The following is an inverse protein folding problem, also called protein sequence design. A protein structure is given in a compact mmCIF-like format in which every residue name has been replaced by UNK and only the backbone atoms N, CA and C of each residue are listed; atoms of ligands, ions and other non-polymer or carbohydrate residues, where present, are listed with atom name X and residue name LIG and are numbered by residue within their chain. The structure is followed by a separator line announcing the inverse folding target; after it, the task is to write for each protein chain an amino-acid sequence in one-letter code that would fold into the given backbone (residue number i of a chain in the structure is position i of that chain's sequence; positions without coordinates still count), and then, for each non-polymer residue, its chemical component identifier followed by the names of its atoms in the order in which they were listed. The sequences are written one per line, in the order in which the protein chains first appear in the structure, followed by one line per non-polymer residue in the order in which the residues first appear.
data_IF_771593869179
#
_entry.id   IF_771593869179
#
_cell.length_a   1.000
_cell.length_b   1.000
_cell.length_c   1.000
_cell.angle_alpha   90.00
_cell.angle_beta   90.00
_cell.angle_gamma   90.00
#
_symmetry.space_group_name_H-M   'P 1'
#
loop_
_entity.id
_entity.type
_entity.pdbx_description
1 polymer ?
#
# COMPACT_ATOMS: atom_id res chain seq x y z
N UNK A 1 -1.03 17.34 -28.32
CA UNK A 1 -0.75 18.59 -27.04
C UNK A 1 -1.76 17.44 -25.85
N UNK A 2 -0.77 16.74 -24.96
CA UNK A 2 -1.34 15.97 -23.82
C UNK A 2 -1.59 17.30 -22.52
N UNK A 3 -2.39 16.92 -22.00
CA UNK A 3 -3.21 17.87 -21.14
C UNK A 3 -2.57 17.13 -20.26
N UNK A 4 -1.76 17.83 -19.11
CA UNK A 4 -1.19 17.40 -18.07
C UNK A 4 -2.35 17.66 -17.00
N UNK A 5 -3.18 17.10 -16.81
CA UNK A 5 -4.21 16.75 -15.48
C UNK A 5 -3.30 16.59 -14.27
N UNK A 6 -2.96 17.61 -13.95
CA UNK A 6 -2.41 18.07 -12.42
C UNK A 6 -3.10 17.10 -11.11
N UNK A 7 -3.13 16.59 -10.45
CA UNK A 7 -3.93 15.75 -9.35
C UNK A 7 -4.31 17.09 -8.92
N UNK A 8 -5.45 17.68 -8.84
CA UNK A 8 -6.24 18.16 -7.73
C UNK A 8 -6.00 17.58 -6.13
N UNK A 9 -5.26 18.66 -5.26
CA UNK A 9 -4.70 18.14 -4.27
C UNK A 9 -6.10 18.24 -3.18
N UNK A 10 -6.08 17.63 -2.37
CA UNK A 10 -6.99 17.66 -1.61
C UNK A 10 -7.50 19.04 -0.71
N UNK A 11 -8.33 19.40 -0.94
CA UNK A 11 -8.43 20.73 -0.35
C UNK A 11 -8.19 21.54 1.45
N UNK A 12 -7.34 22.31 2.10
CA UNK A 12 -7.00 22.53 2.78
C UNK A 12 -8.37 22.59 3.75
N UNK A 13 -8.58 21.96 5.11
CA UNK A 13 -9.63 21.88 5.62
C UNK A 13 -10.78 20.84 5.37
N UNK A 14 -10.51 20.24 3.98
CA UNK A 14 -11.49 18.88 4.33
C UNK A 14 -10.76 17.50 4.98
N UNK A 15 -11.52 16.76 5.42
CA UNK A 15 -10.59 15.80 6.04
C UNK A 15 -10.67 14.63 5.22
N UNK A 16 -9.37 14.32 5.20
CA UNK A 16 -8.61 13.03 4.57
C UNK A 16 -9.67 11.87 4.45
N UNK A 17 -10.11 11.06 3.44
CA UNK A 17 -10.81 10.16 3.49
C UNK A 17 -9.51 9.11 2.20
N UNK A 18 -9.92 7.69 2.98
CA UNK A 18 -9.68 6.57 1.93
C UNK A 18 -9.73 6.70 0.40
N UNK A 19 -11.17 6.68 0.22
CA UNK A 19 -11.56 7.28 -1.30
C UNK A 19 -11.01 9.18 -1.80
N UNK A 20 -10.74 9.57 -1.05
CA UNK A 20 -10.17 10.88 -1.65
C UNK A 20 -8.37 10.59 -2.04
N UNK A 21 -8.11 9.87 -0.94
CA UNK A 21 -6.57 9.72 -1.11
C UNK A 21 -5.95 8.75 -2.19
N UNK A 22 -6.90 7.76 -2.19
CA UNK A 22 -6.99 7.25 -3.52
C UNK A 22 -7.44 7.33 -5.15
N UNK A 23 -8.35 8.83 -5.12
CA UNK A 23 -7.99 9.69 -6.49
C UNK A 23 -7.41 10.65 -6.44
N UNK A 24 -6.72 10.79 -5.17
CA UNK A 24 -5.21 12.03 -5.49
C UNK A 24 -4.20 11.07 -5.18
N UNK A 25 -4.24 9.91 -5.49
CA UNK A 25 -2.75 9.25 -5.16
C UNK A 25 -1.98 9.53 -7.21
N UNK A 26 -0.93 9.97 -6.82
CA UNK A 26 0.23 10.29 -8.49
C UNK A 26 -0.02 8.67 -8.76
N UNK A 27 0.42 9.21 -10.17
CA UNK A 27 0.65 8.09 -11.03
C UNK A 27 1.80 7.22 -10.64
N UNK A 28 3.23 8.38 -10.24
CA UNK A 28 4.23 7.12 -10.01
C UNK A 28 3.97 5.99 -8.92
N UNK A 29 2.59 6.55 -7.74
CA UNK A 29 2.21 5.54 -7.42
C UNK A 29 1.35 4.24 -7.54
N UNK A 30 0.41 4.59 -8.24
CA UNK A 30 -0.53 3.90 -8.86
C UNK A 30 -0.11 3.08 -9.96
N UNK A 31 0.71 3.68 -10.64
CA UNK A 31 1.10 3.20 -11.88
C UNK A 31 0.77 0.80 -11.79
N UNK A 32 0.61 0.71 -13.08
CA UNK A 32 0.06 1.01 -14.27
C UNK A 32 -1.59 1.85 -14.66
N UNK A 33 -1.98 2.40 -13.74
CA UNK A 33 -3.38 2.78 -13.55
C UNK A 33 -3.58 4.04 -13.27
N UNK A 34 -3.64 4.83 -14.50
CA UNK A 34 -3.46 6.29 -14.93
C UNK A 34 -5.00 6.50 -14.32
N UNK A 35 -5.00 8.24 -14.19
CA UNK A 35 -6.56 8.81 -13.40
C UNK A 35 -7.82 8.41 -13.57
N UNK A 36 -7.80 7.81 -15.16
CA UNK A 36 -8.86 7.79 -15.95
C UNK A 36 -9.81 6.45 -15.03
N UNK A 37 -8.54 5.60 -15.29
CA UNK A 37 -8.90 4.06 -14.92
C UNK A 37 -9.55 4.06 -13.45
N UNK A 38 -8.32 4.71 -12.72
CA UNK A 38 -8.10 5.01 -10.74
C UNK A 38 -9.95 5.82 -11.00
N UNK A 39 -10.51 6.28 -11.75
CA UNK A 39 -11.62 7.40 -11.01
C UNK A 39 -13.11 6.29 -11.67
N UNK A 40 -12.80 5.29 -12.87
CA UNK A 40 -14.02 4.47 -12.63
C UNK A 40 -14.05 3.44 -11.70
N UNK A 41 -12.93 2.46 -11.39
CA UNK A 41 -12.50 1.62 -10.53
C UNK A 41 -13.25 2.10 -9.29
N UNK A 42 -12.61 3.52 -8.92
CA UNK A 42 -13.45 3.97 -7.82
C UNK A 42 -15.21 4.62 -7.64
N UNK A 43 -15.83 4.59 -8.63
CA UNK A 43 -16.75 5.31 -8.99
C UNK A 43 -17.95 4.04 -8.92
N UNK A 44 -17.56 3.25 -9.08
CA UNK A 44 -18.04 1.71 -9.14
C UNK A 44 -18.47 1.42 -7.84
N UNK A 45 -17.03 1.76 -6.46
CA UNK A 45 -17.20 1.50 -5.51
C UNK A 45 -17.75 -0.32 -5.48
N UNK A 46 -17.43 -1.17 -6.36
CA UNK A 46 -17.75 -2.13 -6.09
C UNK A 46 -16.73 -3.30 -5.93
N UNK A 47 -16.75 -3.72 -4.94
CA UNK A 47 -15.03 -4.66 -4.72
C UNK A 47 -15.46 -6.20 -5.60
N UNK A 48 -14.13 -5.79 -6.92
CA UNK A 48 -14.15 -7.28 -8.02
C UNK A 48 -14.50 -6.50 -9.11
N UNK A 49 -15.13 -5.20 -9.09
CA UNK A 49 -15.10 -4.30 -10.62
C UNK A 49 -13.72 -4.34 -11.08
N UNK A 50 -13.57 -4.44 -12.78
CA UNK A 50 -12.17 -4.66 -13.07
C UNK A 50 -11.98 -3.48 -14.15
N UNK A 51 -11.24 -3.25 -14.44
CA UNK A 51 -11.19 -1.93 -15.18
C UNK A 51 -9.84 -2.33 -16.62
N UNK A 52 -9.66 -2.37 -17.57
CA UNK A 52 -8.42 -2.19 -18.06
C UNK A 52 -7.55 -1.08 -18.09
N UNK A 53 -6.18 -1.35 -17.98
CA UNK A 53 -5.01 -0.09 -17.68
C UNK A 53 -4.28 -0.35 -19.17
N UNK A 54 -3.59 1.04 -18.73
CA UNK A 54 -3.06 1.69 -20.08
C UNK A 54 -1.98 0.36 -20.64
N UNK A 55 -1.53 -0.29 -19.86
CA UNK A 55 -0.48 -1.36 -20.49
C UNK A 55 -0.99 -2.61 -20.39
N UNK A 56 -2.50 -2.74 -20.53
CA UNK A 56 -3.41 -3.95 -21.06
C UNK A 56 -3.79 -4.67 -19.85
N UNK A 57 -2.96 -4.65 -18.52
CA UNK A 57 -3.00 -5.51 -17.07
C UNK A 57 -4.96 -4.73 -16.91
N UNK A 58 -5.05 -5.93 -15.83
CA UNK A 58 -6.24 -5.21 -14.76
C UNK A 58 -5.89 -4.66 -13.90
N UNK A 59 -6.76 -3.29 -13.25
CA UNK A 59 -7.27 -2.84 -12.23
C UNK A 59 -8.63 -3.23 -11.29
N UNK A 60 -8.59 -3.25 -10.43
CA UNK A 60 -9.40 -3.30 -9.49
C UNK A 60 -9.82 -2.69 -7.94
N UNK A 61 -10.81 -2.49 -7.27
CA UNK A 61 -10.67 -2.22 -6.05
C UNK A 61 -11.20 -3.71 -5.26
N UNK A 62 -10.34 -4.05 -4.30
CA UNK A 62 -10.38 -5.28 -3.37
C UNK A 62 -10.81 -5.07 -2.53
N UNK A 63 -11.21 -4.35 -1.59
CA UNK A 63 -11.77 -3.64 -0.54
C UNK A 63 -11.61 -2.19 -0.55
N UNK A 64 -12.72 -1.59 0.68
CA UNK A 64 -13.05 -0.31 0.29
C UNK A 64 -13.27 0.06 2.14
N UNK A 65 -13.24 0.52 3.16
CA UNK A 65 -13.51 1.01 4.08
C UNK A 65 -13.02 2.41 4.59
N UNK A 66 -13.90 2.93 6.05
CA UNK A 66 -13.23 4.00 6.30
C UNK A 66 -11.88 4.40 6.39
N UNK A 67 -10.81 3.60 6.64
CA UNK A 67 -9.53 3.95 7.39
C UNK A 67 -8.58 2.76 6.58
N UNK A 68 -9.15 2.21 5.19
CA UNK A 68 -8.15 1.60 4.48
C UNK A 68 -8.90 1.16 2.84
N UNK A 69 -8.20 1.08 2.08
CA UNK A 69 -8.81 0.46 0.99
C UNK A 69 -7.39 -0.17 -0.02
N UNK A 70 -7.65 -0.95 -0.82
CA UNK A 70 -6.79 -1.92 -1.31
C UNK A 70 -7.31 -2.00 -2.49
N UNK A 71 -6.24 -1.95 -3.83
CA UNK A 71 -6.27 -2.09 -5.31
C UNK A 71 -5.26 -2.81 -5.38
N UNK A 72 -5.80 -3.89 -6.44
CA UNK A 72 -5.24 -4.84 -7.50
C UNK A 72 -4.19 -3.88 -8.97
N UNK A 73 -3.40 -3.60 -8.98
CA UNK A 73 -3.27 -2.32 -10.24
C UNK A 73 -2.37 -3.75 -11.30
N UNK A 74 -3.05 -4.52 -11.60
CA UNK A 74 -2.30 -5.33 -12.85
C UNK A 74 -1.77 -6.83 -12.27
N UNK A 75 -1.10 -7.27 -12.93
CA UNK A 75 -0.96 -8.79 -12.64
C UNK A 75 0.01 -9.15 -11.50
N UNK A 76 -0.43 -9.69 -10.16
CA UNK A 76 0.40 -9.54 -8.84
C UNK A 76 1.24 -8.58 -8.28
N UNK A 77 0.76 -7.06 -8.60
CA UNK A 77 0.69 -5.91 -7.96
C UNK A 77 -0.39 -5.51 -6.95
N UNK A 78 -0.45 -5.38 -5.72
CA UNK A 78 -1.61 -4.81 -4.45
C UNK A 78 -0.98 -3.55 -4.13
N UNK A 79 -1.83 -2.69 -3.91
CA UNK A 79 -1.45 -1.16 -2.90
C UNK A 79 -2.84 -1.51 -1.81
N UNK A 80 -2.38 -1.37 -0.52
CA UNK A 80 -2.95 -1.26 0.55
C UNK A 80 -3.01 -0.15 1.14
N UNK A 81 -4.16 0.60 0.75
CA UNK A 81 -3.61 2.11 1.54
C UNK A 81 -4.58 2.15 2.96
N UNK A 82 -3.75 2.74 3.75
CA UNK A 82 -4.33 3.11 5.33
C UNK A 82 -4.35 4.28 5.68
N UNK A 83 -5.23 4.95 6.65
CA UNK A 83 -4.92 6.36 7.07
C UNK A 83 -4.28 6.23 8.22
N UNK A 84 -3.40 6.72 8.43
CA UNK A 84 -2.59 6.90 9.70
C UNK A 84 -3.00 7.93 10.90
N UNK A 85 -3.89 8.11 12.15
CA UNK A 85 -3.89 9.60 12.65
C UNK A 85 -2.64 10.11 12.92
N UNK A 86 -2.70 11.27 12.91
CA UNK A 86 -1.16 11.87 13.28
C UNK A 86 -1.54 13.00 14.37
N UNK A 87 -0.92 13.80 15.31
CA UNK A 87 -1.73 14.77 16.13
C UNK A 87 -1.69 15.99 15.87
N UNK A 88 -1.45 16.08 14.38
CA UNK A 88 -2.08 17.59 14.02
C UNK A 88 -2.59 17.00 12.42
N UNK A 89 -2.55 16.09 12.04
CA UNK A 89 -2.79 15.59 10.10
C UNK A 89 -3.17 14.25 10.46
N UNK A 90 -3.62 13.85 9.08
CA UNK A 90 -3.67 12.26 9.41
C UNK A 90 -2.52 12.25 7.72
N UNK A 91 -2.06 10.72 8.15
CA UNK A 91 -0.79 10.09 7.10
C UNK A 91 -1.58 9.11 6.26
N UNK A 92 -0.83 9.04 5.35
CA UNK A 92 -1.23 7.68 4.01
C UNK A 92 -0.01 6.90 4.15
N UNK A 93 -0.62 5.87 4.97
CA UNK A 93 0.52 4.43 4.47
C UNK A 93 0.05 3.92 3.61
N UNK A 94 1.11 3.29 2.57
CA UNK A 94 0.80 2.95 1.59
C UNK A 94 1.62 1.79 1.12
N UNK A 95 1.11 0.56 1.65
CA UNK A 95 2.11 -0.90 1.37
C UNK A 95 1.87 -1.44 -0.23
N UNK A 96 2.43 -1.67 -0.42
CA UNK A 96 3.13 -2.15 -2.08
C UNK A 96 3.23 -3.56 -1.68
N UNK A 97 2.76 -4.76 -2.33
CA UNK A 97 2.84 -6.11 -2.43
C UNK A 97 3.09 -6.11 -3.89
N UNK A 98 4.39 -6.83 -4.35
CA UNK A 98 4.65 -7.63 -5.57
C UNK A 98 4.53 -8.89 -5.34
N UNK A 99 3.23 -9.68 -5.68
CA UNK A 99 3.58 -11.02 -5.69
C UNK A 99 4.12 -12.37 -6.64
N UNK A 100 4.89 -11.99 -6.99
CA UNK A 100 5.93 -12.71 -7.67
C UNK A 100 7.59 -12.60 -7.82
N UNK A 101 8.24 -13.56 -8.00
CA UNK A 101 7.99 -15.46 -7.47
C UNK A 101 6.99 -15.79 -6.09
N UNK A 102 7.57 -14.92 -4.92
CA UNK A 102 6.96 -14.50 -3.73
C UNK A 102 6.42 -13.53 -2.99
N UNK A 103 5.49 -13.17 -2.12
CA UNK A 103 5.18 -11.81 -2.14
C UNK A 103 5.88 -11.18 -1.09
N UNK A 104 6.42 -9.93 -2.22
CA UNK A 104 7.54 -9.20 -0.82
C UNK A 104 6.64 -7.74 -1.09
N UNK A 105 6.99 -7.22 0.56
CA UNK A 105 6.20 -5.78 0.75
C UNK A 105 7.38 -4.52 1.08
N UNK A 106 7.01 -3.06 0.41
CA UNK A 106 7.40 -2.14 1.23
C UNK A 106 6.53 -1.24 1.71
N UNK A 107 6.68 -0.56 2.37
CA UNK A 107 5.75 0.61 2.89
C UNK A 107 6.53 1.65 2.66
N UNK A 108 5.26 2.78 2.45
CA UNK A 108 5.73 4.42 2.42
C UNK A 108 4.85 4.84 2.95
N UNK A 109 5.28 6.19 3.97
CA UNK A 109 4.58 6.69 4.73
C UNK A 109 4.25 7.95 4.23
N UNK A 110 3.10 8.92 3.54
CA UNK A 110 2.98 10.00 2.86
C UNK A 110 2.41 11.27 3.57
N UNK A 111 2.40 12.68 3.18
CA UNK A 111 0.99 13.58 4.11
C UNK A 111 0.39 13.67 3.06
N UNK A 112 -0.63 14.14 3.70
CA UNK A 112 -1.83 13.91 2.86
C UNK A 112 -1.62 15.04 1.18
N UNK A 113 -0.52 15.31 0.89
CA UNK A 113 -0.59 15.69 -0.75
C UNK A 113 0.45 14.94 -1.39
N UNK A 114 0.67 13.62 -0.63
CA UNK A 114 1.18 12.55 -1.00
C UNK A 114 3.22 12.44 -1.63
N UNK A 115 3.36 13.65 -0.34
CA UNK A 115 5.05 14.20 0.05
C UNK A 115 5.23 13.37 0.92
N UNK A 116 6.24 12.48 0.41
CA UNK A 116 7.00 10.94 1.15
C UNK A 116 7.61 11.49 2.47
N UNK A 117 7.47 11.26 4.00
CA UNK A 117 7.62 11.61 5.18
C UNK A 117 9.06 10.18 5.54
N UNK A 118 8.25 9.25 5.13
CA UNK A 118 9.53 8.03 5.42
C UNK A 118 8.77 6.80 4.76
N UNK A 119 9.77 5.76 4.43
CA UNK A 119 9.08 4.72 4.04
C UNK A 119 10.05 3.35 4.86
N UNK A 120 10.03 2.35 4.87
CA UNK A 120 10.60 0.93 5.56
C UNK A 120 10.24 -0.35 4.76
N UNK A 121 11.46 -0.67 5.06
CA UNK A 121 11.70 -2.03 3.66
C UNK A 121 12.13 -2.57 4.77
N UNK A 122 12.01 -4.10 5.50
CA UNK A 122 11.90 -4.94 6.44
C UNK A 122 13.23 -5.62 6.07
N UNK A 123 14.26 -5.96 6.75
CA UNK A 123 15.09 -7.16 6.62
C UNK A 123 15.13 -8.35 7.15
N UNK A 124 15.50 -8.89 6.33
CA UNK A 124 15.62 -10.57 6.54
C UNK A 124 16.26 -11.17 7.80
N UNK A 125 14.83 -11.90 8.77
CA UNK A 125 15.20 -12.07 9.73
C UNK A 125 16.88 -12.78 10.09
N UNK A 126 17.11 -12.51 11.41
CA UNK A 126 18.73 -13.38 11.83
C UNK A 126 18.67 -14.93 11.85
N UNK A 127 17.33 -15.23 11.63
CA UNK A 127 16.98 -16.70 11.71
C UNK A 127 17.21 -17.58 10.37
N UNK A 128 17.01 -16.49 9.54
CA UNK A 128 17.25 -16.57 7.90
C UNK A 128 18.14 -17.91 7.32
N UNK A 129 18.15 -19.11 6.68
CA UNK A 129 19.37 -19.57 6.51
C UNK A 129 20.12 -18.62 5.34
N UNK A 130 21.77 -18.97 6.11
CA UNK A 130 22.91 -18.59 5.43
C UNK A 130 23.09 -18.43 3.76
N UNK A 131 22.57 -17.67 2.91
CA UNK A 131 22.82 -17.39 1.23
C UNK A 131 21.48 -17.70 0.67
N UNK A 132 19.87 -17.85 1.62
CA UNK A 132 18.40 -18.20 1.60
C UNK A 132 18.79 -16.61 0.71
N UNK A 133 17.65 -16.40 -0.35
CA UNK A 133 16.70 -15.05 -0.89
C UNK A 133 15.32 -15.21 0.04
N UNK A 134 15.15 -14.10 1.07
CA UNK A 134 13.80 -14.07 1.70
C UNK A 134 12.90 -12.61 1.13
N UNK A 135 11.70 -13.17 0.81
CA UNK A 135 10.56 -12.25 0.85
C UNK A 135 9.85 -12.13 2.24
N UNK A 136 9.36 -10.49 2.13
CA UNK A 136 8.66 -10.12 3.61
C UNK A 136 7.50 -9.64 3.28
N UNK A 137 6.19 -10.45 3.28
CA UNK A 137 5.11 -9.93 2.77
C UNK A 137 4.82 -9.23 4.10
N UNK A 138 3.83 -7.88 3.90
CA UNK A 138 3.42 -7.14 4.94
C UNK A 138 1.95 -6.73 5.02
N UNK A 139 1.33 -7.29 6.04
CA UNK A 139 -0.08 -6.87 6.76
C UNK A 139 -0.14 -5.91 7.94
N UNK A 140 -0.65 -4.86 7.40
CA UNK A 140 -1.25 -3.97 8.64
C UNK A 140 -2.50 -4.18 9.44
N UNK A 141 -2.65 -3.79 10.39
CA UNK A 141 -4.11 -4.42 11.24
C UNK A 141 -4.01 -2.80 11.74
N UNK A 142 -5.56 -2.00 11.73
CA UNK A 142 -5.19 -0.78 12.08
C UNK A 142 -5.81 -0.61 13.29
N UNK A 143 -6.95 -2.06 13.93
CA UNK A 143 -7.44 -2.02 15.26
C UNK A 143 -6.26 -1.78 16.51
N UNK A 144 -4.98 -2.83 16.39
CA UNK A 144 -3.92 -2.76 17.07
C UNK A 144 -2.88 -2.29 16.62
N UNK A 145 -2.68 -1.25 15.54
CA UNK A 145 -1.47 -0.50 14.91
C UNK A 145 -0.62 -1.41 14.48
N UNK A 146 -0.75 -2.48 14.37
CA UNK A 146 0.29 -3.69 14.11
C UNK A 146 0.47 -4.12 12.62
N UNK A 147 1.95 -3.83 12.33
CA UNK A 147 2.20 -4.35 11.04
C UNK A 147 3.30 -5.61 10.98
N UNK A 148 2.73 -6.01 10.39
CA UNK A 148 3.13 -7.76 10.86
C UNK A 148 3.87 -8.02 9.35
N UNK A 149 5.13 -8.87 9.44
CA UNK A 149 5.82 -9.16 8.69
C UNK A 149 5.91 -10.61 8.21
N UNK A 150 5.49 -11.65 7.15
CA UNK A 150 5.27 -13.10 7.07
C UNK A 150 6.49 -13.23 6.03
N UNK A 151 7.23 -13.89 6.22
CA UNK A 151 8.60 -14.18 5.86
C UNK A 151 8.77 -15.40 4.78
N UNK A 152 8.93 -15.55 3.78
CA UNK A 152 9.14 -16.97 2.73
C UNK A 152 9.99 -16.98 2.73
N UNK A 153 11.31 -18.27 1.84
CA UNK A 153 12.11 -18.30 1.53
C UNK A 153 12.02 -18.53 0.12
N UNK A 154 12.64 -18.05 -0.85
CA UNK A 154 12.28 -18.44 -2.45
C UNK A 154 11.83 -19.83 -2.50
N UNK A 155 11.01 -20.14 -3.14
CA UNK A 155 10.61 -21.50 -3.97
C UNK A 155 9.84 -22.37 -2.49
N UNK A 156 9.80 -21.38 -1.75
CA UNK A 156 9.05 -22.23 -0.46
C UNK A 156 7.72 -21.37 0.11
N UNK A 157 6.39 -21.48 -0.15
CA UNK A 157 5.37 -21.18 0.07
C UNK A 157 4.81 -21.03 1.52
N UNK A 158 5.74 -21.61 2.29
CA UNK A 158 5.42 -21.73 4.14
C UNK A 158 5.92 -20.30 4.47
N UNK A 159 5.52 -20.28 5.66
CA UNK A 159 5.97 -18.90 6.15
C UNK A 159 7.28 -19.58 7.10
N UNK A 160 8.16 -18.74 7.13
CA UNK A 160 9.34 -19.61 7.82
C UNK A 160 9.97 -18.39 9.06
N UNK A 161 9.65 -17.34 8.96
CA UNK A 161 9.19 -16.89 10.07
C UNK A 161 8.03 -15.14 10.10
N UNK A 162 7.95 -14.84 11.31
CA UNK A 162 6.46 -13.83 11.98
C UNK A 162 7.31 -13.19 12.43
N UNK A 163 7.21 -11.27 12.00
CA UNK A 163 7.76 -10.45 12.76
C UNK A 163 6.61 -9.11 13.00
N UNK A 164 6.26 -8.92 14.29
CA UNK A 164 5.61 -7.56 14.61
C UNK A 164 6.05 -6.35 14.65
N UNK A 165 5.75 -5.15 14.12
CA UNK A 165 6.03 -3.96 14.63
C UNK A 165 4.91 -3.18 14.86
N UNK A 166 4.74 -2.16 16.02
CA UNK A 166 4.17 -1.06 15.76
C UNK A 166 4.62 0.02 14.55
N UNK A 167 3.20 0.00 13.95
CA UNK A 167 3.16 1.59 12.86
C UNK A 167 2.83 2.24 13.54
N UNK A 168 3.79 3.44 13.55
CA UNK A 168 3.14 4.99 13.82
C UNK A 168 3.24 5.51 13.22
N UNK A 169 2.76 6.69 13.32
CA UNK A 169 3.28 8.69 12.49
C UNK A 169 4.65 8.56 11.91
N UNK A 170 5.86 8.59 13.10
CA UNK A 170 7.03 8.72 13.29
C UNK A 170 7.93 7.65 12.72
N UNK A 171 7.23 6.33 12.68
CA UNK A 171 8.00 5.04 12.04
C UNK A 171 7.83 4.24 12.65
N UNK A 172 8.29 2.94 12.27
CA UNK A 172 8.30 1.64 12.75
C UNK A 172 8.85 0.94 13.70
N UNK A 173 8.20 0.52 14.83
CA UNK A 173 9.04 -0.01 16.19
C UNK A 173 9.22 -1.49 15.96
N UNK A 174 9.90 -2.28 16.55
CA UNK A 174 9.44 -3.82 16.91
C UNK A 174 8.87 -4.43 17.89
N UNK A 175 7.76 -4.59 17.85
CA UNK A 175 6.80 -5.13 18.90
C UNK A 175 7.78 -5.96 20.19
N UNK A 176 7.64 -5.20 21.16
CA UNK A 176 8.68 -6.07 22.19
C UNK A 176 7.61 -7.37 22.42
N UNK A 177 8.20 -8.76 22.35
CA UNK A 177 7.54 -9.56 22.97
C UNK A 177 7.68 -9.58 24.62
#
# INVERSE_FOLDING_TARGET
MAALLAAAGIPVGARLTVLSALRTMPFEQAAPVDPVVMAKVLDQRVPGHTETTVLGGEARLVSLDSLSGKLQTGKGRILDLHLLPAAKDTLIALIETIDSPQPDSRLSVFDRNWKLKWNFAPTAPQSAPEGSVMFGAMVYTPASATLTVDWREAGNDSITAREEYLLTPKGVKRAKK
#
